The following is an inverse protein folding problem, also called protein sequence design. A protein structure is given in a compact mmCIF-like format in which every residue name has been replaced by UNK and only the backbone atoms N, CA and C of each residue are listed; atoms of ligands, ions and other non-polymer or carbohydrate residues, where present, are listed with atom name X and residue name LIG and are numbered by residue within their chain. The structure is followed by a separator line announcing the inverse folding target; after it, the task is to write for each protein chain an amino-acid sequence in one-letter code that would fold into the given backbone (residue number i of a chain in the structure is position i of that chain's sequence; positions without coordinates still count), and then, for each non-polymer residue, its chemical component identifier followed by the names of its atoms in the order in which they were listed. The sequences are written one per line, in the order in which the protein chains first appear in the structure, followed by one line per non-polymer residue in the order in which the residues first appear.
data_IF_991381312374
#
_entry.id   IF_991381312374
#
_cell.length_a   1.000
_cell.length_b   1.000
_cell.length_c   1.000
_cell.angle_alpha   90.00
_cell.angle_beta   90.00
_cell.angle_gamma   90.00
#
_symmetry.space_group_name_H-M   'P 1'
#
loop_
_entity.id
_entity.type
_entity.pdbx_description
1 polymer ?
#
# COMPACT_ATOMS: atom_id res chain seq x y z
N UNK A 1 64.63 -24.27 12.70
CA UNK A 1 64.08 -22.83 12.50
C UNK A 1 62.84 -23.55 10.98
N UNK A 2 61.72 -24.03 12.15
CA UNK A 2 60.29 -24.85 11.49
C UNK A 2 59.46 -23.57 10.87
N UNK A 3 59.69 -23.65 9.33
CA UNK A 3 58.54 -22.48 9.00
C UNK A 3 57.07 -22.84 9.08
N UNK A 4 55.91 -22.71 9.85
CA UNK A 4 54.72 -22.82 9.94
C UNK A 4 53.75 -21.66 8.83
N UNK A 5 54.07 -22.79 7.37
CA UNK A 5 53.09 -22.00 6.73
C UNK A 5 51.25 -22.16 7.06
N UNK A 6 50.49 -21.32 7.38
CA UNK A 6 49.29 -21.39 7.75
C UNK A 6 48.70 -20.67 6.14
N UNK A 7 47.76 -22.18 6.02
CA UNK A 7 46.84 -22.13 4.60
C UNK A 7 45.73 -21.53 5.12
N UNK A 8 45.42 -20.26 4.89
CA UNK A 8 44.08 -19.86 5.36
C UNK A 8 43.00 -20.16 4.17
N UNK A 9 42.47 -21.27 4.28
CA UNK A 9 41.23 -21.65 3.29
C UNK A 9 39.84 -20.75 3.33
N UNK A 10 40.08 -20.13 2.48
CA UNK A 10 38.81 -18.94 2.02
C UNK A 10 37.79 -19.73 1.75
N UNK A 11 36.54 -19.97 3.06
CA UNK A 11 35.57 -20.43 2.53
C UNK A 11 34.35 -19.82 1.91
N UNK A 12 34.77 -19.80 0.49
CA UNK A 12 33.80 -19.24 -0.72
C UNK A 12 32.16 -19.49 -0.12
N UNK A 13 31.30 -19.84 0.64
CA UNK A 13 30.32 -19.87 0.43
C UNK A 13 29.56 -19.44 -0.20
N UNK A 14 29.46 -20.20 -1.38
CA UNK A 14 28.77 -20.27 -2.50
C UNK A 14 26.93 -20.25 -1.98
N UNK A 15 26.73 -19.11 -1.75
CA UNK A 15 24.94 -18.99 -1.52
C UNK A 15 24.43 -19.25 -2.75
N UNK A 16 24.20 -20.95 -2.43
CA UNK A 16 23.41 -21.22 -3.23
C UNK A 16 22.00 -19.94 -3.79
N UNK A 17 21.77 -19.27 -4.79
CA UNK A 17 20.53 -18.79 -4.60
C UNK A 17 19.27 -19.81 -4.20
N UNK A 18 18.45 -20.55 -4.01
CA UNK A 18 17.73 -21.29 -3.46
C UNK A 18 16.58 -20.17 -4.27
N UNK A 19 15.97 -20.51 -4.98
CA UNK A 19 14.80 -19.19 -5.03
C UNK A 19 13.94 -19.41 -4.16
N UNK A 20 13.57 -18.42 -3.33
CA UNK A 20 12.67 -18.21 -2.51
C UNK A 20 11.25 -18.86 -2.74
N UNK A 21 10.66 -19.98 -1.79
CA UNK A 21 9.97 -20.53 -1.79
C UNK A 21 8.88 -19.67 -0.96
N UNK A 22 9.24 -18.66 -0.31
CA UNK A 22 8.67 -17.78 0.18
C UNK A 22 7.20 -16.95 -0.23
N UNK A 23 5.86 -16.91 0.14
CA UNK A 23 5.06 -15.94 -0.48
C UNK A 23 5.36 -14.47 -0.43
N UNK A 24 5.06 -14.39 -1.92
CA UNK A 24 5.16 -12.56 -2.21
C UNK A 24 4.48 -11.64 -1.19
N UNK A 25 5.22 -10.91 -0.75
CA UNK A 25 4.74 -9.70 0.30
C UNK A 25 4.12 -8.73 -0.16
N UNK A 26 2.99 -8.65 0.73
CA UNK A 26 1.59 -7.50 0.02
C UNK A 26 1.73 -6.73 1.38
N UNK A 27 1.54 -4.82 0.66
CA UNK A 27 1.34 -3.94 1.61
C UNK A 27 -0.30 -3.58 0.84
N UNK A 28 -1.17 -3.06 2.02
CA UNK A 28 -2.69 -2.41 1.65
C UNK A 28 -2.19 -1.53 1.83
N UNK A 29 -2.54 -0.04 1.31
CA UNK A 29 -2.22 1.15 1.48
C UNK A 29 -3.56 2.17 1.46
N UNK A 30 -3.95 2.78 2.39
CA UNK A 30 -5.43 3.51 2.34
C UNK A 30 -5.25 4.71 2.80
N UNK A 31 -6.00 5.67 2.54
CA UNK A 31 -6.31 7.22 2.72
C UNK A 31 -6.38 8.65 2.32
N UNK A 32 -6.39 9.99 2.54
CA UNK A 32 -6.04 10.43 2.20
C UNK A 32 -5.31 11.17 1.53
N UNK A 33 -5.22 12.96 1.35
CA UNK A 33 -4.28 13.64 0.24
C UNK A 33 -3.05 13.24 0.66
N UNK A 34 -2.43 12.68 1.66
CA UNK A 34 -0.85 12.68 2.14
C UNK A 34 -0.66 11.10 1.62
N UNK A 35 -1.63 10.43 1.94
CA UNK A 35 -1.63 9.26 0.94
C UNK A 35 -1.64 9.26 -0.20
N UNK A 36 -2.16 9.86 -0.52
CA UNK A 36 -2.46 9.98 -2.26
C UNK A 36 -1.16 10.67 -3.21
N UNK A 37 -0.43 11.54 -2.16
CA UNK A 37 0.52 12.23 -2.14
C UNK A 37 0.50 13.80 -2.76
N UNK A 38 1.67 14.66 -2.04
CA UNK A 38 1.06 15.95 -2.11
C UNK A 38 2.73 17.20 -1.66
N UNK A 39 4.01 16.38 -2.19
CA UNK A 39 5.01 16.72 -2.50
C UNK A 39 5.34 16.39 -3.44
N UNK A 40 6.11 17.27 -3.98
CA UNK A 40 6.34 17.31 -5.54
C UNK A 40 7.58 16.28 -5.53
N UNK A 41 7.93 15.82 -6.72
CA UNK A 41 8.83 14.41 -6.92
C UNK A 41 10.46 15.24 -7.16
N UNK A 42 10.56 16.21 -7.35
CA UNK A 42 12.16 17.54 -6.90
C UNK A 42 12.16 17.31 -5.45
N UNK A 43 11.63 16.85 -4.71
CA UNK A 43 11.92 17.34 -2.89
C UNK A 43 11.69 15.67 -2.49
N UNK A 44 12.10 14.67 -3.54
CA UNK A 44 12.39 13.36 -2.66
C UNK A 44 13.74 12.83 -2.21
N UNK A 45 13.74 12.48 -0.98
CA UNK A 45 15.22 12.65 -0.40
C UNK A 45 15.95 11.82 -1.44
N UNK A 46 17.69 12.85 -1.15
CA UNK A 46 18.59 12.92 -1.82
C UNK A 46 18.76 11.23 -2.17
N UNK A 47 19.15 10.63 -1.16
CA UNK A 47 18.91 9.05 -1.74
C UNK A 47 18.12 7.86 -2.23
N UNK A 48 16.88 8.59 -2.73
CA UNK A 48 15.73 8.46 -3.57
C UNK A 48 16.23 8.72 -5.39
N UNK A 49 16.95 10.12 -5.10
CA UNK A 49 16.55 10.57 -6.69
C UNK A 49 18.09 10.11 -6.62
N UNK A 50 18.84 9.99 -6.16
CA UNK A 50 20.29 9.30 -6.97
C UNK A 50 20.35 8.18 -7.35
N UNK A 51 19.52 7.15 -7.22
CA UNK A 51 19.17 5.92 -7.78
C UNK A 51 18.52 5.73 -8.33
N UNK A 52 17.41 7.21 -8.73
CA UNK A 52 16.57 7.68 -10.18
C UNK A 52 17.24 8.03 -11.11
N UNK A 53 18.40 7.47 -11.82
CA UNK A 53 18.94 7.68 -13.53
C UNK A 53 17.92 8.27 -14.11
N UNK A 54 18.02 9.56 -14.34
CA UNK A 54 17.33 9.91 -15.86
C UNK A 54 15.82 10.81 -15.23
N UNK A 55 15.39 11.31 -16.30
CA UNK A 55 14.07 12.50 -16.63
C UNK A 55 12.91 10.65 -16.57
N UNK A 56 12.81 10.25 -16.92
CA UNK A 56 11.80 9.15 -16.13
C UNK A 56 12.25 7.89 -15.01
N UNK A 57 11.48 8.42 -13.96
CA UNK A 57 11.97 7.96 -12.51
C UNK A 57 11.47 6.58 -13.07
N UNK A 58 12.25 6.04 -13.98
CA UNK A 58 11.93 4.44 -14.49
C UNK A 58 12.06 3.18 -14.02
N UNK A 59 13.44 3.42 -13.33
CA UNK A 59 13.83 2.30 -13.26
C UNK A 59 15.24 2.08 -11.58
N UNK A 60 15.40 2.74 -11.30
CA UNK A 60 16.62 2.87 -10.36
C UNK A 60 16.17 2.47 -9.03
N UNK A 61 15.10 3.45 -8.25
CA UNK A 61 14.56 3.54 -7.00
C UNK A 61 13.87 2.16 -6.67
N UNK A 62 12.90 1.73 -7.69
CA UNK A 62 11.77 0.93 -7.47
C UNK A 62 12.17 -0.20 -8.63
N UNK A 63 12.83 -1.13 -8.28
CA UNK A 63 12.57 -2.10 -9.06
C UNK A 63 11.79 -3.50 -8.71
N UNK A 64 11.39 -3.51 -7.24
CA UNK A 64 10.64 -4.66 -6.89
C UNK A 64 9.47 -4.34 -6.86
N UNK A 65 9.35 -2.86 -6.54
CA UNK A 65 7.63 -2.47 -6.08
C UNK A 65 6.85 -3.02 -7.09
N UNK A 66 5.68 -3.46 -6.94
CA UNK A 66 4.81 -3.41 -7.78
C UNK A 66 3.33 -3.10 -7.51
N UNK A 67 2.56 -2.09 -7.84
CA UNK A 67 1.44 -1.10 -7.12
C UNK A 67 0.40 -1.22 -8.63
N UNK A 68 -0.64 -1.70 -7.86
CA UNK A 68 -1.59 -1.48 -7.98
C UNK A 68 -2.66 -0.18 -7.43
N UNK A 69 -2.92 1.38 -7.78
CA UNK A 69 -3.25 2.46 -7.89
C UNK A 69 -4.80 3.09 -7.97
N UNK A 70 -5.72 3.14 -7.11
CA UNK A 70 -6.95 3.25 -7.10
C UNK A 70 -7.44 2.69 -8.39
N UNK A 71 -7.64 1.28 -8.97
CA UNK A 71 -7.52 0.34 -10.30
C UNK A 71 -8.32 -0.71 -9.63
N UNK A 72 -9.88 -1.17 -10.36
CA UNK A 72 -9.83 -2.69 -10.01
C UNK A 72 -10.04 -3.45 -11.34
N UNK A 73 -9.03 -3.15 -11.92
CA UNK A 73 -8.93 -4.24 -13.09
C UNK A 73 -7.55 -5.28 -12.39
N UNK A 74 -6.95 -5.31 -11.08
CA UNK A 74 -6.30 -6.41 -10.60
C UNK A 74 -5.26 -6.35 -10.86
N UNK A 75 -4.76 -5.21 -12.14
CA UNK A 75 -3.42 -5.30 -12.49
C UNK A 75 -2.47 -4.65 -11.68
N UNK A 76 -0.99 -5.19 -11.65
CA UNK A 76 0.56 -4.17 -11.03
C UNK A 76 0.97 -3.55 -12.42
N UNK A 77 1.64 -2.89 -12.09
CA UNK A 77 2.79 -1.66 -12.44
C UNK A 77 3.69 -1.52 -11.57
N UNK A 78 4.93 -1.31 -12.13
CA UNK A 78 5.76 -0.83 -11.69
C UNK A 78 5.45 0.29 -10.84
N UNK A 79 6.52 0.30 -9.51
CA UNK A 79 5.76 2.17 -8.96
C UNK A 79 6.54 3.28 -9.31
N UNK A 80 5.96 4.55 -9.06
CA UNK A 80 6.64 5.16 -9.73
C UNK A 80 5.52 6.44 -8.16
N UNK A 81 6.72 7.11 -8.03
CA UNK A 81 6.31 7.98 -6.96
C UNK A 81 5.13 9.12 -7.99
N UNK A 82 3.33 9.02 -7.61
CA UNK A 82 2.73 9.56 -8.52
C UNK A 82 1.09 9.83 -7.61
N UNK A 83 0.72 11.09 -7.81
CA UNK A 83 -0.56 11.08 -7.09
C UNK A 83 -1.89 11.12 -8.27
N UNK A 84 -2.93 10.59 -7.81
CA UNK A 84 -4.09 10.57 -8.82
C UNK A 84 -4.79 12.35 -9.47
N UNK A 85 -4.23 13.06 -8.87
CA UNK A 85 -4.28 14.39 -9.36
C UNK A 85 -3.90 14.73 -10.76
N UNK A 86 -4.75 14.85 -11.67
CA UNK A 86 -4.59 15.55 -13.12
C UNK A 86 -3.73 16.77 -12.98
N UNK A 87 -4.06 17.69 -12.54
CA UNK A 87 -3.30 19.03 -12.14
C UNK A 87 -1.52 18.96 -11.84
N UNK A 88 -1.55 17.82 -11.16
CA UNK A 88 0.28 17.77 -10.18
C UNK A 88 0.65 15.98 -10.16
N UNK A 89 0.45 15.41 -10.97
CA UNK A 89 0.38 13.72 -10.94
C UNK A 89 2.19 13.41 -10.51
N UNK A 90 2.90 14.47 -10.51
CA UNK A 90 4.36 13.89 -9.95
C UNK A 90 4.30 14.40 -8.97
N UNK A 91 3.85 13.85 -7.87
CA UNK A 91 3.93 14.22 -5.98
C UNK A 91 4.02 13.04 -5.73
N UNK A 92 4.70 13.09 -4.37
CA UNK A 92 4.67 11.43 -3.73
C UNK A 92 4.21 12.07 -2.22
N UNK A 93 3.72 10.65 -1.51
CA UNK A 93 3.12 10.83 -0.32
C UNK A 93 4.47 10.12 0.39
N UNK A 94 4.22 9.63 1.55
CA UNK A 94 4.75 9.00 2.66
C UNK A 94 5.38 7.16 2.26
N UNK A 95 4.35 6.87 1.18
CA UNK A 95 4.79 5.95 0.51
C UNK A 95 6.28 5.32 -0.04
N UNK A 96 6.06 6.59 -0.74
CA UNK A 96 7.57 6.62 -1.74
C UNK A 96 8.81 6.12 -0.56
N UNK A 97 8.50 7.13 0.42
CA UNK A 97 9.88 6.36 1.34
C UNK A 97 10.16 5.00 1.88
N UNK A 98 8.71 4.76 2.34
CA UNK A 98 8.22 3.61 2.63
C UNK A 98 8.53 2.53 2.00
N UNK A 99 8.14 2.42 0.71
CA UNK A 99 8.53 1.28 -0.68
C UNK A 99 10.07 1.55 -1.02
N UNK A 100 10.46 2.41 -1.05
CA UNK A 100 12.19 2.52 -0.90
C UNK A 100 12.70 1.53 0.11
N UNK A 101 12.39 1.97 1.69
CA UNK A 101 13.49 1.07 2.54
C UNK A 101 12.64 -0.74 2.22
N UNK A 102 11.31 -0.35 2.21
CA UNK A 102 11.20 -2.21 1.55
C UNK A 102 11.64 -2.97 0.54
N UNK A 103 12.10 -1.95 -0.54
CA UNK A 103 12.88 -2.29 -1.61
C UNK A 103 14.13 -2.61 -0.89
N UNK A 104 14.95 -1.88 0.04
CA UNK A 104 16.35 -2.70 0.53
C UNK A 104 16.24 -3.32 1.57
N UNK A 105 14.85 -3.79 2.08
CA UNK A 105 14.52 -4.96 2.95
C UNK A 105 14.57 -6.31 2.40
N UNK A 106 14.11 -6.28 1.19
CA UNK A 106 13.32 -7.57 0.27
C UNK A 106 14.34 -8.02 -0.50
N UNK A 107 14.73 -6.99 -1.30
CA UNK A 107 15.43 -7.29 -2.42
C UNK A 107 14.66 -8.11 -3.68
N UNK A 108 13.45 -8.44 -3.28
CA UNK A 108 12.35 -9.25 -4.02
C UNK A 108 11.51 -8.41 -4.51
N UNK A 109 10.61 -9.26 -5.33
CA UNK A 109 9.20 -8.67 -5.89
C UNK A 109 8.27 -9.00 -4.69
N UNK A 110 7.69 -7.21 -4.61
CA UNK A 110 6.67 -7.56 -3.40
C UNK A 110 5.66 -6.11 -4.13
N UNK A 111 4.27 -6.63 -3.82
CA UNK A 111 3.07 -6.06 -4.01
C UNK A 111 2.74 -5.01 -3.06
N UNK A 112 1.67 -3.61 -3.67
CA UNK A 112 1.22 -2.88 -3.17
C UNK A 112 -0.55 -2.38 -3.76
N UNK A 113 -0.98 -2.61 -2.78
CA UNK A 113 -2.74 -2.00 -3.05
C UNK A 113 -2.82 -1.08 -2.35
N UNK A 114 -2.80 0.04 -3.21
CA UNK A 114 -3.54 1.74 -2.58
C UNK A 114 -4.46 2.27 -3.14
N UNK A 115 -5.27 2.79 -1.98
CA UNK A 115 -6.22 3.33 -2.57
C UNK A 115 -6.62 5.05 -1.81
N UNK A 116 -6.41 5.69 -2.44
CA UNK A 116 -6.48 7.09 -1.56
C UNK A 116 -6.60 8.36 -2.81
N UNK A 117 -7.79 9.23 -2.01
CA UNK A 117 -8.31 10.32 -2.68
C UNK A 117 -8.21 11.18 -1.84
N UNK A 118 -7.75 12.56 -1.79
CA UNK A 118 -7.39 13.48 -1.13
C UNK A 118 -8.91 14.64 -0.67
N UNK A 119 -9.13 15.01 0.21
CA UNK A 119 -10.22 15.39 0.76
C UNK A 119 -11.51 14.67 1.18
N UNK A 120 -11.49 13.11 2.25
CA UNK A 120 -12.04 12.73 2.09
C UNK A 120 -12.14 11.96 3.21
N UNK A 121 -13.46 11.75 4.35
CA UNK A 121 -13.63 11.26 5.37
C UNK A 121 -14.30 10.42 6.03
N UNK A 122 -13.73 9.83 6.90
CA UNK A 122 -14.79 8.39 7.57
C UNK A 122 -16.24 8.65 8.13
N UNK A 123 -16.32 9.69 8.77
CA UNK A 123 -17.40 9.98 9.05
C UNK A 123 -18.47 10.37 8.48
N UNK A 124 -19.82 9.62 7.71
CA UNK A 124 -20.21 10.09 6.64
C UNK A 124 -21.63 11.38 6.75
N UNK A 125 -21.48 12.15 7.96
CA UNK A 125 -21.82 12.68 8.43
C UNK A 125 -21.33 13.76 7.79
N UNK A 126 -19.86 13.90 7.94
CA UNK A 126 -19.14 15.20 6.72
C UNK A 126 -19.78 15.52 5.22
N UNK A 127 -20.18 17.13 5.92
CA UNK A 127 -21.22 17.38 4.64
C UNK A 127 -20.13 18.20 3.64
N UNK A 128 -18.65 18.07 3.85
CA UNK A 128 -17.57 18.83 3.50
C UNK A 128 -17.20 18.02 2.43
N UNK A 129 -17.35 16.54 2.07
CA UNK A 129 -16.63 15.62 1.81
C UNK A 129 -16.91 15.15 0.41
N UNK A 130 -17.47 15.80 -0.21
CA UNK A 130 -18.18 15.16 -1.52
C UNK A 130 -19.45 14.30 -1.59
N UNK A 131 -20.03 13.52 -0.50
CA UNK A 131 -20.73 12.58 -0.25
C UNK A 131 -19.97 10.76 -0.74
N UNK A 132 -18.59 11.09 -0.58
CA UNK A 132 -17.50 10.31 -0.88
C UNK A 132 -16.96 9.57 0.95
N UNK A 133 -16.84 8.82 1.33
CA UNK A 133 -16.56 8.47 2.47
C UNK A 133 -15.61 6.86 2.71
N UNK A 134 -15.35 6.75 3.89
CA UNK A 134 -14.09 5.77 4.33
C UNK A 134 -15.12 4.94 5.09
N UNK A 135 -16.52 4.98 5.57
CA UNK A 135 -17.31 5.07 6.60
C UNK A 135 -17.72 3.17 6.45
N UNK A 136 -17.66 2.66 7.64
CA UNK A 136 -18.10 0.92 7.02
C UNK A 136 -19.09 0.91 8.42
N UNK A 137 -20.06 2.00 8.83
CA UNK A 137 -21.23 2.07 9.57
C UNK A 137 -22.07 1.06 8.39
N UNK A 138 -22.82 0.90 9.01
CA UNK A 138 -23.70 -0.58 8.54
C UNK A 138 -25.06 -0.03 7.33
N UNK A 139 -25.57 1.07 8.01
CA UNK A 139 -26.78 1.81 7.39
C UNK A 139 -26.05 2.54 6.55
N UNK A 140 -24.81 3.18 6.25
CA UNK A 140 -24.16 4.03 5.45
C UNK A 140 -23.86 3.19 4.40
N UNK A 141 -23.63 1.97 4.11
CA UNK A 141 -22.92 0.69 3.47
C UNK A 141 -23.99 0.39 2.43
N UNK A 142 -25.13 0.12 3.60
CA UNK A 142 -26.79 -0.47 3.02
C UNK A 142 -27.23 0.55 1.59
N UNK A 143 -26.44 1.55 1.82
CA UNK A 143 -27.18 3.02 0.72
C UNK A 143 -26.27 3.45 -0.09
N UNK A 144 -24.99 2.98 0.13
CA UNK A 144 -23.65 3.56 -1.03
C UNK A 144 -22.82 2.12 -0.91
N UNK A 145 -22.61 2.72 -2.67
CA UNK A 145 -22.25 1.67 -3.69
C UNK A 145 -20.41 1.85 -3.68
N UNK A 146 -19.49 1.60 -4.15
CA UNK A 146 -18.29 1.63 -4.59
C UNK A 146 -17.98 2.55 -5.83
N UNK A 147 -19.07 2.95 -6.32
CA UNK A 147 -19.52 2.88 -8.08
C UNK A 147 -20.88 4.28 -7.44
N UNK A 148 -21.02 4.63 -6.98
CA UNK A 148 -22.40 5.68 -6.68
C UNK A 148 -21.47 6.62 -6.97
N UNK A 149 -21.98 7.74 -7.78
CA UNK A 149 -21.53 9.20 -7.69
C UNK A 149 -22.33 10.11 -6.47
N UNK A 150 -23.24 9.79 -6.33
CA UNK A 150 -23.81 10.31 -4.49
C UNK A 150 -23.60 9.45 -3.75
N UNK A 151 -22.85 9.41 -2.66
CA UNK A 151 -22.34 8.73 -1.61
C UNK A 151 -21.31 7.49 -1.70
N UNK A 152 -21.18 7.75 -2.48
CA UNK A 152 -19.70 6.58 -3.13
C UNK A 152 -18.95 5.79 -1.23
N UNK A 153 -19.06 4.83 -1.36
CA UNK A 153 -18.21 4.09 -0.38
C UNK A 153 -16.84 4.28 -0.73
N UNK A 154 -15.89 4.54 -0.25
CA UNK A 154 -14.46 4.85 -0.40
C UNK A 154 -13.89 3.21 -0.13
N UNK A 155 -14.14 2.67 1.31
CA UNK A 155 -13.92 1.61 1.77
C UNK A 155 -14.43 0.26 0.83
N UNK A 156 -15.53 0.10 0.31
CA UNK A 156 -16.48 -0.93 -0.50
C UNK A 156 -15.45 -0.73 -2.28
N UNK A 157 -15.03 0.36 -2.49
CA UNK A 157 -13.92 0.65 -3.68
C UNK A 157 -12.94 0.24 -3.64
N UNK A 158 -12.09 -0.06 -2.35
CA UNK A 158 -11.25 -0.39 -1.75
C UNK A 158 -10.66 -2.35 -1.55
N UNK A 159 -11.80 -2.36 -0.74
CA UNK A 159 -12.32 -3.92 -0.92
C UNK A 159 -12.40 -4.60 -2.14
N UNK A 160 -13.40 -3.92 -3.29
CA UNK A 160 -12.77 -4.74 -4.67
C UNK A 160 -11.73 -4.33 -5.69
N UNK A 161 -10.97 -3.44 -5.15
CA UNK A 161 -9.67 -3.10 -5.25
C UNK A 161 -8.44 -4.42 -4.69
N UNK A 162 -8.64 -4.79 -3.49
CA UNK A 162 -8.20 -5.59 -3.08
C UNK A 162 -8.63 -7.23 -3.80
N UNK A 163 -9.85 -7.52 -4.48
CA UNK A 163 -10.57 -8.40 -4.83
C UNK A 163 -9.98 -8.57 -5.65
N UNK A 164 -10.70 -7.78 -6.86
CA UNK A 164 -9.54 -7.81 -8.50
C UNK A 164 -7.84 -7.60 -8.50
N UNK A 165 -7.47 -7.23 -7.59
CA UNK A 165 -5.84 -7.93 -7.09
C UNK A 165 -5.90 -9.56 -6.81
N UNK A 166 -6.32 -9.93 -5.38
CA UNK A 166 -6.22 -11.26 -5.22
C UNK A 166 -6.64 -12.05 -6.42
N UNK A 167 -7.97 -11.79 -7.24
CA UNK A 167 -8.05 -12.77 -7.97
C UNK A 167 -7.50 -12.58 -9.70
N UNK A 168 -7.47 -11.53 -9.89
CA UNK A 168 -6.35 -11.43 -11.24
C UNK A 168 -5.24 -12.14 -11.42
N UNK A 169 -4.18 -11.88 -10.12
CA UNK A 169 -2.86 -11.54 -10.11
C UNK A 169 -2.15 -12.63 -9.06
N UNK A 170 -2.79 -12.19 -7.47
CA UNK A 170 -2.21 -12.54 -6.45
C UNK A 170 -1.99 -14.04 -6.14
N UNK A 171 -3.56 -14.67 -6.56
CA UNK A 171 -3.63 -15.79 -6.45
C UNK A 171 -3.31 -16.84 -7.35
N UNK A 172 -2.56 -16.04 -8.65
CA UNK A 172 -2.09 -17.01 -9.34
C UNK A 172 -0.11 -17.58 -9.34
N UNK A 173 -0.02 -16.31 -8.45
CA UNK A 173 1.60 -16.35 -7.57
C UNK A 173 1.91 -18.09 -7.34
N UNK A 174 2.99 -18.44 -8.05
CA UNK A 174 3.76 -19.73 -7.73
C UNK A 174 3.47 -19.97 -6.30
N UNK A 175 4.17 -19.06 -6.04
CA UNK A 175 4.39 -19.46 -4.16
C UNK A 175 2.93 -18.89 -3.08
N UNK A 176 2.40 -18.16 -3.69
CA UNK A 176 1.20 -17.51 -3.10
C UNK A 176 1.67 -16.33 -2.69
N UNK A 177 0.86 -15.65 -1.85
CA UNK A 177 1.23 -14.41 -1.04
C UNK A 177 0.40 -14.22 0.26
N UNK A 178 1.55 -13.05 0.65
CA UNK A 178 1.02 -12.81 2.46
C UNK A 178 0.44 -11.39 2.17
N UNK A 179 -0.14 -10.94 3.12
CA UNK A 179 -0.20 -9.72 3.37
C UNK A 179 0.04 -9.44 4.57
N UNK A 180 1.40 -8.59 4.70
CA UNK A 180 1.97 -8.04 5.89
C UNK A 180 1.77 -6.90 6.38
N UNK A 181 1.07 -5.80 6.28
CA UNK A 181 0.70 -4.63 6.89
C UNK A 181 -0.64 -3.93 5.85
N UNK A 182 -1.47 -2.81 6.53
CA UNK A 182 -2.58 -2.54 6.78
C UNK A 182 -2.10 -0.92 7.00
N UNK A 183 -1.26 -0.04 5.74
CA UNK A 183 -0.78 1.14 6.15
C UNK A 183 -1.74 1.91 5.71
N UNK A 184 -2.22 3.50 6.93
CA UNK A 184 -3.26 4.13 6.96
C UNK A 184 -2.90 5.76 7.12
N UNK A 185 -2.99 6.61 6.10
CA UNK A 185 -2.95 7.91 6.61
C UNK A 185 -4.28 8.69 6.06
N UNK A 186 -4.97 9.04 7.65
CA UNK A 186 -6.26 10.15 6.83
C UNK A 186 -6.61 10.48 8.08
N UNK A 187 -7.56 11.78 8.17
CA UNK A 187 -7.85 12.28 9.46
C UNK A 187 -8.06 13.78 9.73
N UNK A 188 -7.35 14.49 8.69
CA UNK A 188 -7.29 15.79 8.24
C UNK A 188 -8.76 16.16 8.00
N UNK A 189 -9.23 15.43 7.06
CA UNK A 189 -10.89 16.11 6.87
C UNK A 189 -12.30 15.54 8.26
N UNK A 190 -11.47 14.50 8.91
CA UNK A 190 -12.50 14.61 10.54
C UNK A 190 -12.51 15.03 11.69
N UNK A 191 -11.44 16.63 11.23
CA UNK A 191 -11.05 17.26 12.87
C UNK A 191 -12.31 17.80 13.26
N UNK A 192 -13.31 17.97 12.46
CA UNK A 192 -14.48 18.67 13.24
C UNK A 192 -15.08 17.23 13.83
N UNK A 193 -14.93 16.07 13.68
CA UNK A 193 -15.20 14.34 13.92
C UNK A 193 -14.36 14.20 14.91
N UNK A 194 -13.54 14.62 15.69
CA UNK A 194 -12.46 13.56 16.14
C UNK A 194 -12.96 13.02 17.32
N UNK A 195 -14.01 13.48 17.95
CA UNK A 195 -14.63 12.46 18.95
C UNK A 195 -15.11 11.40 18.84
N UNK A 196 -15.72 11.24 17.20
CA UNK A 196 -15.73 9.72 16.58
C UNK A 196 -15.18 8.99 16.08
N UNK A 197 -13.79 9.76 15.53
CA UNK A 197 -12.67 9.02 15.03
C UNK A 197 -12.03 7.88 15.14
N UNK A 198 -11.88 7.64 16.53
CA UNK A 198 -11.13 6.74 16.93
C UNK A 198 -12.59 5.26 16.82
N UNK A 199 -13.47 5.56 17.20
CA UNK A 199 -14.27 4.11 16.76
C UNK A 199 -14.54 4.00 15.07
N UNK A 200 -15.03 5.22 14.79
CA UNK A 200 -15.18 4.71 13.27
C UNK A 200 -13.69 4.44 12.24
N UNK A 201 -12.35 4.52 13.11
CA UNK A 201 -11.35 4.47 12.41
C UNK A 201 -11.26 2.54 12.70
N UNK A 202 -11.54 2.28 13.99
CA UNK A 202 -11.66 0.74 14.56
C UNK A 202 -12.64 0.15 13.77
N UNK A 203 -13.25 0.58 12.99
CA UNK A 203 -14.66 -0.32 12.18
C UNK A 203 -14.40 0.22 10.66
N UNK A 204 -13.42 0.76 10.45
CA UNK A 204 -12.83 0.52 8.82
C UNK A 204 -12.21 -0.83 9.15
N UNK A 205 -11.01 -0.58 10.15
CA UNK A 205 -10.10 -1.54 10.46
C UNK A 205 -10.40 -2.92 10.20
N UNK A 206 -11.36 -3.14 11.35
CA UNK A 206 -11.88 -4.31 11.67
C UNK A 206 -12.82 -4.66 10.41
N UNK A 207 -13.45 -4.24 9.44
CA UNK A 207 -14.05 -4.55 8.48
C UNK A 207 -12.80 -5.20 7.58
N UNK A 208 -12.07 -4.17 6.93
CA UNK A 208 -11.18 -5.20 6.11
C UNK A 208 -10.49 -6.13 6.61
N UNK A 209 -9.96 -6.35 8.12
CA UNK A 209 -9.39 -7.44 8.46
C UNK A 209 -10.42 -8.79 8.33
N UNK A 210 -11.51 -8.30 8.95
CA UNK A 210 -12.65 -9.25 8.53
C UNK A 210 -12.83 -9.97 7.15
N UNK A 211 -12.62 -9.15 6.30
CA UNK A 211 -12.94 -9.04 5.04
C UNK A 211 -11.89 -10.05 4.02
N UNK A 212 -10.58 -9.78 4.53
CA UNK A 212 -9.16 -10.62 3.98
C UNK A 212 -9.46 -11.84 4.54
N UNK A 213 -9.87 -11.78 6.05
CA UNK A 213 -10.11 -13.28 6.36
C UNK A 213 -10.91 -14.33 5.90
N UNK A 214 -12.29 -13.50 5.30
CA UNK A 214 -13.04 -14.51 4.52
C UNK A 214 -12.90 -14.71 3.23
N UNK A 215 -11.88 -13.77 2.67
CA UNK A 215 -11.84 -13.67 1.13
C UNK A 215 -11.20 -14.97 0.68
N UNK A 216 -9.56 -14.97 1.62
CA UNK A 216 -8.54 -15.74 1.56
C UNK A 216 -8.49 -17.10 2.08
N UNK A 217 -9.01 -17.27 3.08
CA UNK A 217 -9.25 -17.95 4.44
C UNK A 217 -7.97 -18.43 5.22
N UNK A 218 -7.65 -17.28 5.49
CA UNK A 218 -6.56 -16.62 6.01
C UNK A 218 -6.43 -15.84 7.35
N UNK A 219 -6.42 -16.26 8.50
CA UNK A 219 -6.61 -15.36 9.89
C UNK A 219 -5.50 -13.71 9.56
N UNK A 220 -6.04 -12.96 9.11
CA UNK A 220 -6.23 -11.32 9.76
C UNK A 220 -6.67 -10.72 10.30
N UNK A 221 -7.13 -11.25 11.31
CA UNK A 221 -7.83 -10.79 12.76
C UNK A 221 -6.55 -9.65 13.63
N UNK A 222 -5.38 -9.83 13.50
CA UNK A 222 -4.32 -9.11 14.06
C UNK A 222 -2.96 -8.66 13.11
N UNK A 223 -3.96 -8.60 11.51
CA UNK A 223 -2.80 -7.81 10.39
C UNK A 223 -2.24 -6.41 10.72
N UNK A 224 -0.72 -6.41 10.86
CA UNK A 224 -0.75 -4.74 11.42
C UNK A 224 -1.29 -3.64 10.69
N UNK A 225 -1.32 -2.85 11.68
CA UNK A 225 -2.10 -1.90 11.25
C UNK A 225 -1.86 -0.74 11.70
N UNK A 226 -0.86 0.66 11.22
CA UNK A 226 0.40 1.36 10.99
C UNK A 226 -0.68 2.83 10.15
N UNK A 227 -0.22 3.75 11.30
CA UNK A 227 -1.21 4.60 11.18
C UNK A 227 -0.17 5.99 11.17
N UNK A 228 -0.70 7.33 10.65
CA UNK A 228 0.19 8.66 10.90
C UNK A 228 -0.96 9.60 10.44
#
# INVERSE_FOLDING_TARGET
MKNLLILFILAFSCNCMAGNNEPAHVIITAGQSNTDGRVPNDRLPDYIKTMATDTAFTTGAYKYCRIAQNRTDGKFRPFWPKSKRRAKPNTWGYDAVTYYWLEQLWQEPFYVIKWAIGGTSIEPSNASDKSIHWSANPEWLANNTATSEKGRSLLLSFINDIDGCIDNTLSKLKNGYQIDAFLWHQGESDHAYGDKYYENLKAVVTYVRNHLSAKTGKDYSNLPFIFG
#
